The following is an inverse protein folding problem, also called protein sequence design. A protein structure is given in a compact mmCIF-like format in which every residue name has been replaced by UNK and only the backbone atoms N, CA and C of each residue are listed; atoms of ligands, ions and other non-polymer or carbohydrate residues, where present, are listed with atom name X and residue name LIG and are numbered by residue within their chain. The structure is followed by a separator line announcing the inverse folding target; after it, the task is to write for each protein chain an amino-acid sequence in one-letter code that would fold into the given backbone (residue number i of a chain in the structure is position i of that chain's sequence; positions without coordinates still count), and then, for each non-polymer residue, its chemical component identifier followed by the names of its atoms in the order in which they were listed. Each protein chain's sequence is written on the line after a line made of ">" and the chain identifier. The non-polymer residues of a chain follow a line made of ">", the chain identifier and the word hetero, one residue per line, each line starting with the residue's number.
data_IF_555464437845
#
_entry.id   IF_555464437845
#
_cell.length_a   1.000
_cell.length_b   1.000
_cell.length_c   1.000
_cell.angle_alpha   90.00
_cell.angle_beta   90.00
_cell.angle_gamma   90.00
#
_symmetry.space_group_name_H-M   'P 1'
#
loop_
_entity.id
_entity.type
_entity.pdbx_description
1 polymer ?
#
# COMPACT_ATOMS: atom_id res chain seq x y z
N UNK A 1 -11.77 6.24 5.25
CA UNK A 1 -10.37 5.98 3.77
C UNK A 1 -9.31 6.28 4.16
N UNK A 2 -8.26 4.78 3.86
CA UNK A 2 -7.10 4.78 4.47
C UNK A 2 -6.36 5.35 3.89
N UNK A 3 -6.47 6.31 2.81
CA UNK A 3 -5.37 6.81 1.62
C UNK A 3 -5.22 8.07 2.28
N UNK A 4 -6.65 8.60 2.99
CA UNK A 4 -6.49 9.94 3.47
C UNK A 4 -5.64 10.18 4.88
N UNK A 5 -5.67 9.10 5.29
CA UNK A 5 -4.54 9.49 6.65
C UNK A 5 -3.12 9.55 6.10
N UNK A 6 -2.72 8.48 5.07
CA UNK A 6 -1.81 8.24 4.91
C UNK A 6 -1.15 10.02 3.77
N UNK A 7 -2.23 10.61 3.42
CA UNK A 7 -1.79 12.13 3.41
C UNK A 7 -1.43 12.99 4.31
N UNK A 8 -2.13 12.56 5.12
CA UNK A 8 -2.34 13.51 6.41
C UNK A 8 -1.03 13.11 6.91
N UNK A 9 -0.24 11.70 7.15
CA UNK A 9 1.19 11.78 7.71
C UNK A 9 2.15 12.85 6.64
N UNK A 10 1.61 12.47 5.85
CA UNK A 10 2.97 12.82 4.57
C UNK A 10 2.70 14.65 4.57
N UNK A 11 1.81 15.13 4.87
CA UNK A 11 1.50 16.55 4.97
C UNK A 11 2.23 16.90 6.48
N UNK A 12 1.77 16.31 7.50
CA UNK A 12 2.72 16.32 9.30
C UNK A 12 4.35 16.57 8.97
N UNK A 13 4.83 15.35 7.78
CA UNK A 13 6.31 15.56 7.91
C UNK A 13 6.79 17.05 6.73
N UNK A 14 6.16 17.35 6.06
CA UNK A 14 6.39 18.58 5.84
C UNK A 14 5.94 20.01 6.32
N UNK A 15 5.29 19.64 7.48
CA UNK A 15 5.29 20.79 8.92
C UNK A 15 6.69 20.17 9.77
N UNK A 16 7.11 19.04 9.60
CA UNK A 16 8.24 18.74 10.85
C UNK A 16 9.36 19.15 9.83
N UNK A 17 9.94 19.29 8.86
CA UNK A 17 10.47 19.55 7.83
C UNK A 17 11.09 21.25 7.92
N UNK A 18 9.80 22.05 7.97
CA UNK A 18 9.49 23.28 7.76
C UNK A 18 9.93 23.72 9.23
N UNK A 19 9.90 23.40 10.38
CA UNK A 19 9.86 23.54 11.37
C UNK A 19 11.29 23.37 12.20
N UNK A 20 11.88 22.18 11.40
CA UNK A 20 13.23 21.82 11.66
C UNK A 20 14.05 23.14 10.83
N UNK A 21 13.87 23.18 9.91
CA UNK A 21 14.43 24.11 9.16
C UNK A 21 14.77 25.28 9.57
N UNK A 22 13.49 26.33 10.31
CA UNK A 22 13.19 27.04 10.87
C UNK A 22 13.82 27.29 12.12
N UNK A 23 13.97 26.01 12.80
CA UNK A 23 14.58 25.84 13.92
C UNK A 23 16.05 26.26 14.31
N UNK A 24 16.79 25.57 13.25
CA UNK A 24 17.92 25.67 12.76
C UNK A 24 18.80 26.89 12.28
N UNK A 25 17.50 28.05 11.49
CA UNK A 25 17.93 28.73 11.49
C UNK A 25 18.16 29.81 11.86
N UNK A 26 16.85 29.78 13.38
CA UNK A 26 17.17 30.88 14.34
C UNK A 26 17.81 30.09 15.86
N UNK A 27 18.82 29.55 15.07
CA UNK A 27 19.07 28.79 16.78
C UNK A 27 20.18 29.60 17.68
N UNK A 28 19.76 29.64 18.59
CA UNK A 28 20.25 30.83 19.88
C UNK A 28 21.28 29.77 20.70
N UNK A 29 20.97 27.97 20.65
CA UNK A 29 21.63 26.91 21.91
C UNK A 29 22.05 25.83 21.06
N UNK A 30 23.46 26.04 21.06
CA UNK A 30 24.05 24.60 19.96
C UNK A 30 23.11 23.20 20.22
N UNK A 31 22.61 23.28 21.58
CA UNK A 31 21.74 21.85 21.82
C UNK A 31 20.72 21.71 21.33
N UNK A 32 19.48 22.91 21.05
CA UNK A 32 18.68 23.10 20.13
C UNK A 32 18.75 22.08 18.83
N UNK A 33 20.27 22.63 17.84
CA UNK A 33 20.64 21.85 16.85
C UNK A 33 20.34 20.53 16.37
N UNK A 34 20.71 19.57 17.47
CA UNK A 34 20.40 18.03 17.68
C UNK A 34 19.02 17.93 18.13
N UNK A 35 18.13 18.37 18.21
CA UNK A 35 16.85 18.46 18.03
C UNK A 35 15.96 18.21 16.91
N UNK A 36 16.25 19.45 16.14
CA UNK A 36 16.33 20.00 14.42
C UNK A 36 16.40 19.12 13.84
N UNK A 37 17.47 18.20 14.01
CA UNK A 37 18.43 17.27 13.31
C UNK A 37 17.60 15.72 13.35
N UNK A 38 17.32 15.97 14.37
CA UNK A 38 16.19 14.40 14.74
C UNK A 38 15.51 14.54 14.07
N UNK A 39 14.32 15.82 14.05
CA UNK A 39 13.15 16.24 13.95
C UNK A 39 13.24 16.17 12.32
N UNK A 40 14.00 16.41 11.58
CA UNK A 40 14.50 16.14 10.13
C UNK A 40 14.47 14.80 9.14
N UNK A 41 15.69 14.05 10.47
CA UNK A 41 15.62 12.56 9.90
C UNK A 41 14.02 11.44 10.37
N UNK A 42 13.46 12.21 11.84
CA UNK A 42 12.00 11.61 11.76
C UNK A 42 11.00 11.48 10.24
N UNK A 43 10.96 12.76 10.06
CA UNK A 43 10.12 13.38 8.68
C UNK A 43 10.47 12.68 7.74
N UNK A 44 11.20 12.82 7.46
CA UNK A 44 12.13 12.11 6.05
C UNK A 44 11.53 10.14 6.18
N UNK A 45 12.36 9.71 6.99
CA UNK A 45 11.77 8.59 7.44
C UNK A 45 10.52 8.14 7.49
N UNK A 46 9.56 8.99 8.03
CA UNK A 46 8.18 8.73 7.97
C UNK A 46 7.57 8.82 6.89
N UNK A 47 7.68 9.78 6.19
CA UNK A 47 7.25 10.57 5.01
C UNK A 47 7.66 9.00 4.05
N UNK A 48 8.64 8.22 3.39
CA UNK A 48 8.85 7.22 2.88
C UNK A 48 8.27 6.03 2.57
N UNK A 49 7.92 5.63 4.36
CA UNK A 49 6.52 4.96 5.11
C UNK A 49 5.55 5.10 4.25
N UNK A 50 5.15 6.09 4.47
CA UNK A 50 4.01 6.60 4.56
C UNK A 50 3.78 6.86 2.46
N UNK A 51 4.56 7.22 1.69
CA UNK A 51 4.26 7.15 0.31
C UNK A 51 4.37 6.14 -0.23
N UNK A 52 5.38 4.66 0.43
CA UNK A 52 5.78 3.49 -0.35
C UNK A 52 3.87 2.77 -0.13
N UNK A 53 3.53 2.53 1.03
CA UNK A 53 1.89 2.50 1.61
C UNK A 53 1.00 3.01 0.37
N UNK A 54 1.17 4.18 0.24
CA UNK A 54 0.26 5.34 -0.51
C UNK A 54 0.41 4.44 -2.40
N UNK A 55 1.54 4.24 -2.59
CA UNK A 55 1.99 3.57 -3.82
C UNK A 55 1.64 2.16 -3.88
N UNK A 56 1.44 1.33 -3.02
CA UNK A 56 1.31 0.07 -2.67
C UNK A 56 -0.32 -0.34 -2.62
N UNK A 57 -0.95 0.84 -2.07
CA UNK A 57 -2.35 0.79 -2.19
C UNK A 57 -2.84 0.97 -3.78
N UNK A 58 -2.67 2.00 -4.76
CA UNK A 58 -2.74 2.17 -5.89
C UNK A 58 -2.47 1.05 -6.91
N UNK A 59 -0.83 0.36 -6.51
CA UNK A 59 -1.10 -0.72 -7.30
C UNK A 59 -1.94 -2.49 -6.80
N UNK A 60 -2.08 -2.37 -5.66
CA UNK A 60 -3.09 -3.02 -5.43
C UNK A 60 -4.79 -3.02 -5.57
N UNK A 61 -5.06 -2.15 -6.18
CA UNK A 61 -6.61 -1.97 -7.10
C UNK A 61 -6.43 -1.96 -8.40
N UNK A 62 -5.05 -2.29 -8.93
CA UNK A 62 -4.89 -3.06 -10.12
C UNK A 62 -5.21 -4.38 -10.78
N UNK A 63 -4.72 -4.92 -9.43
CA UNK A 63 -4.89 -6.28 -9.64
C UNK A 63 -6.52 -6.81 -9.30
N UNK A 64 -7.15 -6.50 -8.51
CA UNK A 64 -8.25 -6.92 -8.34
C UNK A 64 -9.63 -6.91 -9.43
N UNK A 65 -9.05 -5.88 -10.65
CA UNK A 65 -10.04 -6.06 -11.63
C UNK A 65 -9.97 -7.49 -12.59
N UNK A 66 -8.93 -8.03 -12.86
CA UNK A 66 -8.24 -8.69 -13.69
C UNK A 66 -8.78 -10.49 -13.50
N UNK A 67 -9.65 -10.19 -12.38
CA UNK A 67 -10.03 -11.51 -12.43
C UNK A 67 -11.50 -11.72 -11.88
N UNK A 68 -12.08 -11.49 -13.00
CA UNK A 68 -13.69 -11.41 -12.46
C UNK A 68 -14.22 -11.57 -14.00
N UNK A 69 -13.70 -11.90 -14.98
CA UNK A 69 -14.46 -12.43 -16.43
C UNK A 69 -12.59 -13.89 -16.73
N UNK A 70 -13.81 -15.01 -16.23
CA UNK A 70 -13.86 -16.42 -17.19
C UNK A 70 -14.82 -17.29 -16.82
N UNK A 71 -15.72 -17.41 -18.25
CA UNK A 71 -16.85 -18.24 -17.95
C UNK A 71 -16.84 -19.62 -17.37
N UNK A 72 -17.86 -19.88 -16.68
CA UNK A 72 -17.76 -21.08 -15.51
C UNK A 72 -18.54 -21.67 -17.15
N UNK A 73 -18.06 -22.92 -17.45
CA UNK A 73 -18.38 -23.98 -18.38
C UNK A 73 -18.02 -25.70 -17.39
N UNK A 74 -18.92 -25.74 -16.34
CA UNK A 74 -19.23 -27.26 -16.06
C UNK A 74 -20.50 -27.76 -16.90
N UNK A 75 -20.11 -28.68 -17.63
CA UNK A 75 -20.96 -29.97 -18.22
C UNK A 75 -20.63 -31.26 -17.67
N UNK A 76 -21.24 -32.18 -16.53
CA UNK A 76 -21.61 -33.20 -16.34
C UNK A 76 -21.04 -34.28 -17.53
N UNK A 77 -20.05 -35.67 -17.14
CA UNK A 77 -20.39 -36.65 -17.51
C UNK A 77 -21.50 -37.67 -17.03
N UNK A 78 -22.44 -37.31 -18.26
CA UNK A 78 -23.91 -38.11 -17.65
C UNK A 78 -23.00 -39.80 -18.35
N UNK A 79 -23.78 -41.01 -17.03
CA UNK A 79 -23.81 -42.17 -17.21
C UNK A 79 -24.62 -42.77 -18.87
N UNK A 80 -23.51 -43.58 -19.48
CA UNK A 80 -24.83 -44.82 -20.30
C UNK A 80 -24.12 -46.16 -19.98
N UNK A 81 -24.94 -46.89 -19.26
CA UNK A 81 -24.78 -48.08 -19.09
C UNK A 81 -25.78 -48.36 -20.29
N UNK A 82 -25.32 -49.44 -20.77
CA UNK A 82 -25.96 -50.48 -21.68
C UNK A 82 -24.96 -51.57 -22.24
N UNK A 83 -25.10 -53.05 -21.47
CA UNK A 83 -24.90 -54.29 -21.94
C UNK A 83 -25.80 -54.61 -23.40
N UNK A 84 -25.23 -55.51 -24.11
CA UNK A 84 -26.03 -57.06 -24.42
C UNK A 84 -24.82 -58.36 -24.56
N UNK A 85 -25.86 -58.46 -23.63
CA UNK A 85 -24.80 -60.29 -24.50
C UNK A 85 -24.58 -60.58 -25.36
N UNK A 86 -23.55 -61.47 -25.95
CA UNK A 86 -24.14 -63.18 -24.84
C UNK A 86 -24.00 -63.94 -26.99
N UNK A 87 -23.08 -64.87 -26.98
CA UNK A 87 -22.90 -65.33 -28.24
C UNK A 87 -21.91 -66.77 -28.44
N UNK A 88 -21.75 -67.70 -27.91
CA UNK A 88 -20.97 -69.02 -28.42
C UNK A 88 -20.06 -68.81 -29.29
#
# INVERSE_FOLDING_TARGET
>A
MPDSNLKRVIAICYQMLELADHGDHERNDPGSGVVYGALRDAAYKVRRLAEKELEASRTKSRKTEKVSKTPNEGESHERKEENPGGGR
#
